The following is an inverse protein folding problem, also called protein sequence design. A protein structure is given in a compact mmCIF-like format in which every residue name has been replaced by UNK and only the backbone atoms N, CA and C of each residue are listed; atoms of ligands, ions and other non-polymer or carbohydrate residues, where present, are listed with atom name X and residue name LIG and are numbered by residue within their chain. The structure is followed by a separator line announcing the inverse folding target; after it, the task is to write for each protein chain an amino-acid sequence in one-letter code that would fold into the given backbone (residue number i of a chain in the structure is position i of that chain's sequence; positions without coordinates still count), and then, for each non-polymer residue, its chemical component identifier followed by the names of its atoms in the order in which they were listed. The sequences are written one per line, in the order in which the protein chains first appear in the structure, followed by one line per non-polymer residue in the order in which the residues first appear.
data_IF_267452394171
#
_entry.id   IF_267452394171
#
_cell.length_a   1.000
_cell.length_b   1.000
_cell.length_c   1.000
_cell.angle_alpha   90.00
_cell.angle_beta   90.00
_cell.angle_gamma   90.00
#
_symmetry.space_group_name_H-M   'P 1'
#
loop_
_entity.id
_entity.type
_entity.pdbx_description
1 polymer ?
#
# COMPACT_ATOMS: atom_id res chain seq x y z
N UNK A 1 24.30 9.53 -21.23
CA UNK A 1 23.38 8.25 -19.94
C UNK A 1 23.08 8.61 -19.26
N UNK A 2 21.67 8.64 -19.55
CA UNK A 2 20.87 9.25 -17.73
C UNK A 2 21.03 7.97 -17.18
N UNK A 3 21.73 8.05 -15.88
CA UNK A 3 21.66 7.00 -14.76
C UNK A 3 20.22 7.08 -14.31
N UNK A 4 19.37 6.98 -14.80
CA UNK A 4 18.10 6.61 -13.58
C UNK A 4 18.32 6.29 -12.51
N UNK A 5 18.13 7.23 -11.42
CA UNK A 5 17.90 7.09 -10.01
C UNK A 5 16.88 6.66 -9.08
N UNK A 6 16.70 5.35 -8.42
CA UNK A 6 15.62 4.52 -8.73
C UNK A 6 15.55 5.14 -6.63
N UNK A 7 14.63 5.85 -6.33
CA UNK A 7 14.26 6.52 -5.54
C UNK A 7 12.47 5.97 -4.62
N UNK A 8 12.96 5.48 -3.65
CA UNK A 8 11.49 4.95 -3.33
C UNK A 8 11.20 5.73 -2.23
N UNK A 9 10.00 6.65 -1.95
CA UNK A 9 9.64 6.59 -0.53
C UNK A 9 8.49 5.80 -0.21
N UNK A 10 8.30 5.56 1.35
CA UNK A 10 7.36 5.21 2.04
C UNK A 10 6.57 5.97 2.70
N UNK A 11 4.82 6.18 2.89
CA UNK A 11 4.17 6.92 3.83
C UNK A 11 3.87 6.17 4.52
N UNK A 12 3.81 5.81 5.77
CA UNK A 12 3.26 4.60 7.02
C UNK A 12 2.52 5.57 7.70
N UNK A 13 2.19 4.78 8.77
CA UNK A 13 1.60 5.51 9.45
C UNK A 13 2.02 5.41 11.33
N UNK A 14 3.38 4.78 11.23
CA UNK A 14 3.99 4.03 12.32
C UNK A 14 3.41 3.30 12.72
N UNK A 15 2.34 2.81 12.55
CA UNK A 15 1.60 1.88 12.95
C UNK A 15 2.62 0.46 13.52
N UNK A 16 2.39 -0.87 14.73
CA UNK A 16 3.61 -1.85 14.86
C UNK A 16 4.32 -2.20 13.86
N UNK A 17 3.49 -2.85 12.76
CA UNK A 17 4.13 -3.39 11.66
C UNK A 17 5.12 -2.35 11.00
N UNK A 18 4.95 -1.24 10.88
CA UNK A 18 5.52 -0.43 9.91
C UNK A 18 6.34 0.76 11.03
N UNK A 19 7.22 0.67 12.07
CA UNK A 19 7.88 1.36 13.33
C UNK A 19 8.76 1.23 12.65
N UNK A 20 10.22 2.31 13.03
CA UNK A 20 10.99 2.49 13.05
C UNK A 20 11.46 2.16 14.24
N UNK A 21 10.83 2.10 15.43
CA UNK A 21 11.14 1.93 16.84
C UNK A 21 11.62 0.12 16.47
N UNK A 22 11.26 -0.52 15.81
CA UNK A 22 11.29 -1.97 16.06
C UNK A 22 12.75 -2.12 14.82
N UNK A 23 13.59 -2.98 15.41
CA UNK A 23 14.84 -3.19 14.45
C UNK A 23 14.72 -4.45 13.81
N UNK A 24 13.67 -4.87 13.45
CA UNK A 24 13.47 -6.07 12.42
C UNK A 24 12.42 -5.48 11.35
N UNK A 25 12.19 -4.12 11.64
CA UNK A 25 11.35 -3.62 10.39
C UNK A 25 12.93 -2.91 9.99
N UNK A 26 13.61 -1.85 10.54
CA UNK A 26 14.99 -1.37 10.16
C UNK A 26 15.43 -2.52 8.95
N UNK A 27 15.65 -4.10 9.47
CA UNK A 27 16.40 -4.30 9.05
C UNK A 27 15.92 -4.90 7.64
N UNK A 28 13.98 -5.22 7.48
CA UNK A 28 14.14 -5.93 6.27
C UNK A 28 13.91 -4.93 5.12
N UNK A 29 13.73 -3.22 5.89
CA UNK A 29 13.85 -2.24 5.05
C UNK A 29 15.16 -1.75 4.20
N UNK A 30 16.18 -2.30 5.03
CA UNK A 30 17.90 -2.64 4.26
C UNK A 30 17.71 -3.51 3.48
N UNK A 31 16.87 -4.47 3.64
CA UNK A 31 16.85 -5.62 2.30
C UNK A 31 16.11 -5.49 1.31
N UNK A 32 15.11 -4.60 1.62
CA UNK A 32 14.57 -4.28 0.36
C UNK A 32 15.38 -2.67 -0.40
N UNK A 33 15.51 -1.97 0.35
CA UNK A 33 17.05 -1.07 -0.42
C UNK A 33 18.19 -1.57 -1.28
N UNK A 34 18.29 -2.97 -0.70
CA UNK A 34 19.64 -3.23 -1.47
C UNK A 34 19.14 -4.46 -2.17
N UNK A 35 18.21 -5.32 -2.30
CA UNK A 35 17.51 -6.18 -3.43
C UNK A 35 16.52 -5.41 -4.24
N UNK A 36 16.23 -4.31 -4.36
CA UNK A 36 15.42 -3.11 -5.54
C UNK A 36 16.62 -2.42 -5.69
N UNK A 37 17.82 -2.46 -5.46
CA UNK A 37 19.08 -1.37 -6.16
C UNK A 37 18.62 -0.54 -6.12
N UNK A 38 17.86 0.67 -4.92
CA UNK A 38 17.47 1.69 -4.78
C UNK A 38 19.34 2.61 -4.54
N UNK A 39 18.98 3.66 -5.18
CA UNK A 39 19.53 5.17 -4.19
C UNK A 39 19.45 5.45 -3.35
N UNK A 40 18.09 5.80 -2.84
CA UNK A 40 17.37 6.15 -1.71
C UNK A 40 16.34 5.29 -1.41
N UNK A 41 16.24 4.99 0.03
CA UNK A 41 14.76 4.80 0.56
C UNK A 41 14.81 5.84 1.69
N UNK A 42 13.08 6.13 1.58
CA UNK A 42 13.03 7.47 2.52
C UNK A 42 11.82 6.55 3.34
N UNK A 43 11.91 6.41 4.57
CA UNK A 43 11.05 6.32 5.23
C UNK A 43 10.01 7.44 6.00
N UNK A 44 8.68 7.92 6.04
CA UNK A 44 8.10 8.73 6.23
C UNK A 44 6.88 8.89 7.21
N UNK A 45 6.24 9.06 8.05
CA UNK A 45 4.99 9.47 8.57
C UNK A 45 4.38 10.77 8.82
N UNK A 46 2.94 10.58 8.20
CA UNK A 46 2.59 12.10 9.16
C UNK A 46 2.31 11.95 10.44
N UNK A 47 2.49 13.80 11.18
CA UNK A 47 2.77 14.38 12.70
C UNK A 47 1.26 13.73 12.72
N UNK A 48 1.07 13.28 14.16
CA UNK A 48 -0.46 12.96 14.74
C UNK A 48 -1.08 13.86 14.55
N UNK A 49 -2.21 13.97 14.55
CA UNK A 49 -3.71 14.51 13.81
C UNK A 49 -3.49 14.97 12.61
N UNK A 50 -2.70 14.55 11.70
CA UNK A 50 -2.42 15.04 10.24
C UNK A 50 -3.14 13.86 9.35
N UNK A 51 -3.74 12.95 9.95
CA UNK A 51 -3.87 11.72 9.23
C UNK A 51 -4.81 11.69 8.07
N UNK A 52 -6.24 13.12 8.12
CA UNK A 52 -6.90 13.40 7.07
C UNK A 52 -5.81 14.01 5.69
N UNK A 53 -4.59 13.92 5.99
CA UNK A 53 -4.02 13.93 4.48
C UNK A 53 -3.30 12.54 3.71
N UNK A 54 -3.13 11.91 5.04
CA UNK A 54 -2.65 10.32 4.42
C UNK A 54 -3.71 10.02 3.13
N UNK A 55 -3.41 10.05 1.86
CA UNK A 55 -3.70 9.46 0.59
C UNK A 55 -4.38 7.84 1.00
N UNK A 56 -3.71 6.86 1.95
CA UNK A 56 -4.42 5.63 1.86
C UNK A 56 -5.59 5.76 3.06
N UNK A 57 -5.91 6.90 3.97
CA UNK A 57 -7.02 6.82 4.78
C UNK A 57 -7.98 7.49 3.85
N UNK A 58 -7.77 8.14 2.40
CA UNK A 58 -8.71 9.20 1.88
C UNK A 58 -9.23 8.03 0.93
N UNK A 59 -8.07 7.24 0.34
CA UNK A 59 -8.89 5.81 -0.58
C UNK A 59 -9.95 5.42 -0.04
N UNK A 60 -8.97 4.94 1.41
CA UNK A 60 -10.00 3.86 1.81
C UNK A 60 -11.63 4.45 1.99
N UNK A 61 -11.91 5.19 3.06
CA UNK A 61 -12.85 5.89 2.94
C UNK A 61 -13.71 6.00 1.61
N UNK A 62 -13.39 6.06 0.48
CA UNK A 62 -13.98 5.76 -0.75
C UNK A 62 -14.14 4.22 -1.47
N UNK A 63 -13.17 3.27 -0.70
CA UNK A 63 -13.55 1.69 -0.90
C UNK A 63 -14.31 1.24 0.09
N UNK A 64 -14.26 1.85 1.34
CA UNK A 64 -15.57 1.33 2.38
C UNK A 64 -16.88 1.70 1.46
N UNK A 65 -17.24 2.99 1.19
CA UNK A 65 -18.53 3.24 0.58
C UNK A 65 -18.51 2.61 -0.64
N UNK A 66 -17.54 2.10 -1.11
CA UNK A 66 -18.30 1.62 -2.96
C UNK A 66 -18.09 -0.16 -1.92
N UNK A 67 -17.59 -0.55 -1.25
CA UNK A 67 -17.84 -2.38 -0.87
C UNK A 67 -18.87 -2.08 0.05
N UNK A 68 -19.63 -1.11 0.80
CA UNK A 68 -20.87 -1.05 1.60
C UNK A 68 -21.82 -1.83 1.13
N UNK A 69 -22.05 -3.06 1.77
CA UNK A 69 -23.56 -4.06 1.26
C UNK A 69 -22.65 -5.28 0.11
N UNK A 70 -21.51 -5.05 0.28
CA UNK A 70 -21.15 -6.34 -0.18
C UNK A 70 -20.95 -7.46 0.36
N UNK A 71 -21.37 -8.12 0.39
CA UNK A 71 -21.79 -9.52 1.36
C UNK A 71 -20.36 -10.44 0.52
N UNK A 72 -19.38 -10.73 1.45
CA UNK A 72 -18.87 -11.80 1.15
C UNK A 72 -18.89 -13.49 1.17
N UNK A 73 -19.73 -14.01 0.03
CA UNK A 73 -19.93 -15.10 -0.01
C UNK A 73 -19.37 -16.09 0.34
N UNK A 74 -19.69 -16.55 1.58
CA UNK A 74 -18.74 -17.64 2.44
C UNK A 74 -19.42 -18.95 1.72
N UNK A 75 -18.74 -19.11 0.96
CA UNK A 75 -19.21 -20.48 0.29
C UNK A 75 -17.94 -21.34 0.94
N UNK A 76 -18.61 -22.18 2.00
CA UNK A 76 -17.73 -22.85 2.96
C UNK A 76 -16.77 -24.31 2.02
N UNK A 77 -15.75 -23.42 1.11
CA UNK A 77 -14.60 -24.70 0.65
C UNK A 77 -13.36 -24.21 1.00
N UNK A 78 -12.86 -23.73 1.92
CA UNK A 78 -11.78 -23.45 2.15
C UNK A 78 -10.52 -24.26 1.47
N UNK A 79 -10.45 -23.59 0.40
CA UNK A 79 -9.05 -23.20 -0.47
C UNK A 79 -8.25 -22.29 -0.25
N UNK A 80 -7.35 -22.08 0.37
CA UNK A 80 -6.30 -20.99 0.69
C UNK A 80 -6.82 -19.70 -0.18
N UNK A 81 -7.19 -18.90 1.02
CA UNK A 81 -7.90 -17.31 1.10
C UNK A 81 -6.61 -16.51 1.10
N UNK A 82 -5.49 -16.71 1.17
CA UNK A 82 -4.55 -16.18 0.85
C UNK A 82 -3.85 -15.50 -0.05
N UNK A 83 -4.77 -15.93 -1.61
CA UNK A 83 -4.63 -15.47 -2.78
C UNK A 83 -5.57 -14.41 -3.22
N UNK A 84 -6.88 -14.50 -2.75
CA UNK A 84 -8.18 -13.86 -2.93
C UNK A 84 -8.06 -12.92 -2.73
N UNK A 85 -8.10 -12.38 -1.29
CA UNK A 85 -7.48 -10.99 -1.35
C UNK A 85 -6.65 -10.45 -2.07
N UNK A 86 -5.32 -10.23 -2.34
CA UNK A 86 -4.32 -9.78 -3.01
C UNK A 86 -4.99 -9.95 -4.59
N UNK A 87 -5.49 -10.49 -5.34
CA UNK A 87 -6.07 -10.56 -6.30
C UNK A 87 -7.65 -9.27 -7.10
N UNK A 88 -8.34 -9.39 -5.46
CA UNK A 88 -9.01 -8.27 -5.39
C UNK A 88 -8.85 -6.67 -5.29
N UNK A 89 -7.75 -6.33 -4.61
CA UNK A 89 -6.84 -5.26 -4.45
C UNK A 89 -6.18 -4.74 -5.53
N UNK A 90 -5.91 -5.57 -5.76
CA UNK A 90 -4.62 -5.73 -7.43
C UNK A 90 -5.89 -4.79 -8.76
N UNK A 91 -7.03 -5.95 -8.19
CA UNK A 91 -7.81 -5.68 -10.07
C UNK A 91 -8.86 -4.13 -9.71
N UNK A 92 -8.86 -3.91 -8.19
CA UNK A 92 -9.29 -2.51 -8.21
C UNK A 92 -8.13 -1.27 -8.70
N UNK A 93 -6.94 -1.77 -8.28
CA UNK A 93 -6.03 -0.70 -8.61
C UNK A 93 -5.90 -0.58 -10.37
N UNK A 94 -6.35 -1.90 -10.80
CA UNK A 94 -6.00 -1.49 -12.56
C UNK A 94 -7.39 -1.25 -12.76
N UNK A 95 -8.63 -1.33 -12.33
CA UNK A 95 -9.54 -0.55 -12.71
C UNK A 95 -9.24 1.36 -12.36
N UNK A 96 -8.94 1.26 -11.41
CA UNK A 96 -8.29 2.89 -10.91
C UNK A 96 -7.52 3.60 -12.12
N UNK A 97 -6.54 2.78 -12.34
CA UNK A 97 -5.67 3.02 -13.89
C UNK A 97 -5.86 3.04 -14.81
N UNK A 98 -7.01 2.00 -15.13
CA UNK A 98 -7.84 2.79 -16.72
C UNK A 98 -8.94 3.62 -16.67
N UNK A 99 -9.24 4.17 -15.53
CA UNK A 99 -10.40 5.40 -15.53
C UNK A 99 -9.23 6.62 -15.54
N UNK A 100 -8.15 6.51 -15.51
CA UNK A 100 -7.27 7.72 -15.32
C UNK A 100 -6.42 8.41 -16.60
N UNK A 101 -6.93 7.59 -17.45
CA UNK A 101 -6.22 7.84 -18.76
C UNK A 101 -7.82 8.57 -19.92
N UNK A 102 -9.14 8.47 -18.93
CA UNK A 102 -10.53 9.33 -19.17
C UNK A 102 -10.87 10.41 -18.62
N UNK A 103 -10.21 10.87 -18.40
CA UNK A 103 -10.32 12.52 -18.35
C UNK A 103 -9.78 13.93 -18.01
N UNK A 104 -8.90 14.38 -19.25
CA UNK A 104 -8.32 15.80 -19.40
C UNK A 104 -9.79 16.72 -19.62
#
# INVERSE_FOLDING_TARGET
MLFHKSVVTIISDNGPDWSTDCTANIYNLGRVWEEQRLDALIWVSYAPGHSRFNPIERMFSRLTDLLQGVLIDLDTSFKDTSQQLDMTLIDLCKYWNNKSYCNY
#
